data_IF_244924152174
#
_entry.id   IF_244924152174
#
_cell.length_a   1.000
_cell.length_b   1.000
_cell.length_c   1.000
_cell.angle_alpha   90.00
_cell.angle_beta   90.00
_cell.angle_gamma   90.00
#
_symmetry.space_group_name_H-M   'P 1'
#
loop_
_entity.id
_entity.type
_entity.pdbx_description
1 polymer ?
#
# COMPACT_ATOMS: atom_id res chain seq x y z
N UNK A 1 -13.95 -4.28 7.95
CA UNK A 1 -13.09 -4.50 6.70
C UNK A 1 -14.12 -3.70 5.53
N UNK A 2 -13.33 -3.56 4.59
CA UNK A 2 -13.83 -2.94 3.39
C UNK A 2 -14.83 -3.19 2.59
N UNK A 3 -15.61 -2.37 2.31
CA UNK A 3 -17.01 -2.69 1.30
C UNK A 3 -16.71 -2.46 -0.13
N UNK A 4 -18.48 -2.36 -0.66
CA UNK A 4 -18.12 -2.17 -2.07
C UNK A 4 -17.92 -0.40 -2.47
N UNK A 5 -16.95 -0.14 -3.27
CA UNK A 5 -16.83 1.58 -3.32
C UNK A 5 -15.50 1.48 -2.55
N UNK A 6 -14.95 0.98 -2.01
CA UNK A 6 -13.76 1.16 -1.04
C UNK A 6 -12.07 1.09 -1.99
N UNK A 7 -12.70 0.77 -2.93
CA UNK A 7 -11.80 0.51 -4.21
C UNK A 7 -10.69 1.45 -3.90
N UNK A 8 -9.11 1.01 -4.01
CA UNK A 8 -7.97 2.22 -4.52
C UNK A 8 -7.77 3.16 -3.02
N UNK A 9 -8.88 2.91 -2.06
CA UNK A 9 -8.63 3.50 -0.18
C UNK A 9 -7.29 3.64 0.44
N UNK A 10 -6.66 3.90 0.78
CA UNK A 10 -5.11 4.05 1.35
C UNK A 10 -5.41 3.18 2.77
N UNK A 11 -4.55 2.21 3.00
CA UNK A 11 -4.57 1.19 4.42
C UNK A 11 -3.20 2.12 4.90
N UNK A 12 -3.49 2.85 5.85
CA UNK A 12 -2.22 4.07 6.23
C UNK A 12 -2.33 3.26 7.53
N UNK A 13 -0.71 3.06 7.86
CA UNK A 13 0.33 3.22 9.14
C UNK A 13 1.08 4.24 9.53
N UNK A 14 1.04 4.65 10.65
CA UNK A 14 2.10 5.97 11.74
C UNK A 14 3.48 5.10 11.56
N UNK A 15 4.09 5.67 10.82
CA UNK A 15 5.30 5.37 11.07
C UNK A 15 6.23 5.98 12.42
N UNK A 16 6.55 5.28 13.25
CA UNK A 16 7.23 5.92 14.72
C UNK A 16 8.39 6.30 14.30
N UNK A 17 9.29 6.17 13.61
CA UNK A 17 10.61 6.77 13.15
C UNK A 17 10.54 8.47 12.50
N UNK A 18 9.41 8.14 11.71
CA UNK A 18 9.35 9.46 10.65
C UNK A 18 8.63 10.45 11.32
N UNK A 19 7.63 10.26 12.40
CA UNK A 19 6.27 10.44 12.66
C UNK A 19 5.54 11.26 11.55
N UNK A 20 5.04 9.68 10.75
CA UNK A 20 4.14 10.26 9.46
C UNK A 20 3.55 9.35 9.02
N UNK A 21 2.15 9.41 8.81
CA UNK A 21 1.34 8.42 7.86
C UNK A 21 1.75 8.04 6.57
N UNK A 22 1.79 6.47 6.57
CA UNK A 22 2.78 6.04 5.38
C UNK A 22 1.81 5.09 5.05
N UNK A 23 0.98 5.26 3.78
CA UNK A 23 -0.16 4.27 2.42
C UNK A 23 1.04 2.62 2.79
N UNK A 24 0.66 1.93 3.33
CA UNK A 24 1.23 0.76 3.58
C UNK A 24 0.37 -0.55 2.48
N UNK A 25 -0.73 -0.07 2.34
CA UNK A 25 -1.56 -0.88 1.14
C UNK A 25 -2.62 -0.38 0.34
N UNK A 26 -3.37 -0.70 -0.68
CA UNK A 26 -4.55 -0.20 -1.47
C UNK A 26 -5.58 -1.36 -1.29
N UNK A 27 -7.00 -0.89 -0.60
CA UNK A 27 -7.93 -1.59 -1.08
C UNK A 27 -8.04 -2.52 -2.79
N UNK A 28 -7.73 -3.53 -2.29
CA UNK A 28 -7.79 -4.22 -3.58
C UNK A 28 -9.37 -4.89 -3.72
N UNK A 29 -9.65 -6.04 -3.22
CA UNK A 29 -11.14 -6.55 -3.17
C UNK A 29 -10.87 -7.20 -2.37
N UNK A 30 -12.29 -7.99 -1.87
CA UNK A 30 -12.61 -8.69 -1.17
C UNK A 30 -13.97 -9.84 -1.46
N UNK A 31 -13.94 -10.95 -0.50
CA UNK A 31 -15.12 -11.67 -0.56
C UNK A 31 -16.13 -11.36 -1.20
N UNK A 32 -17.54 -11.70 -1.61
CA UNK A 32 -18.45 -11.57 -2.23
C UNK A 32 -19.67 -11.88 -1.31
N UNK A 33 -19.08 -12.14 -0.11
CA UNK A 33 -19.84 -12.46 1.49
C UNK A 33 -19.80 -11.00 1.86
N UNK A 34 -21.04 -10.04 2.78
CA UNK A 34 -21.38 -8.71 3.39
C UNK A 34 -19.98 -8.46 4.11
N UNK A 35 -20.17 -7.01 3.88
CA UNK A 35 -18.87 -6.45 4.52
C UNK A 35 -18.72 -6.93 6.00
N UNK A 36 -17.39 -6.89 6.52
CA UNK A 36 -16.99 -7.33 8.23
C UNK A 36 -17.58 -8.76 8.38
N UNK A 37 -17.99 -9.94 7.37
CA UNK A 37 -18.27 -11.31 7.35
C UNK A 37 -16.75 -11.75 8.22
N UNK A 38 -17.10 -12.51 9.41
CA UNK A 38 -16.37 -13.22 10.14
C UNK A 38 -15.76 -13.97 9.27
N UNK A 39 -14.21 -14.15 9.46
CA UNK A 39 -13.34 -15.33 8.98
C UNK A 39 -13.18 -14.73 7.49
N UNK A 40 -13.91 -13.61 6.72
CA UNK A 40 -13.11 -12.70 5.34
C UNK A 40 -12.77 -11.98 5.83
N UNK A 41 -11.08 -11.84 5.10
CA UNK A 41 -10.64 -10.58 5.04
C UNK A 41 -10.53 -9.85 3.87
N UNK A 42 -10.23 -8.31 3.84
CA UNK A 42 -9.86 -7.48 2.39
C UNK A 42 -8.91 -7.61 2.20
N UNK A 43 -8.71 -7.48 1.10
CA UNK A 43 -7.27 -7.99 0.57
C UNK A 43 -6.68 -6.41 -0.22
N UNK A 44 -5.07 -5.90 0.75
CA UNK A 44 -4.77 -4.57 -0.12
C UNK A 44 -3.40 -4.98 -1.36
N UNK A 45 -3.49 -4.38 -1.87
CA UNK A 45 -2.15 -3.96 -2.88
C UNK A 45 -1.18 -3.99 -1.71
N UNK A 46 0.00 -4.73 -1.85
CA UNK A 46 1.23 -4.19 -1.10
C UNK A 46 1.99 -2.91 -1.52
N UNK A 47 1.57 -1.81 -1.49
CA UNK A 47 2.16 -0.50 -1.58
C UNK A 47 3.81 -0.91 -1.85
N UNK A 48 4.46 -1.17 -0.82
CA UNK A 48 6.20 -1.58 -0.87
C UNK A 48 6.81 -2.01 -1.82
N UNK A 49 6.04 -2.83 -2.40
CA UNK A 49 6.87 -4.02 -3.68
C UNK A 49 6.90 -2.98 -4.85
N UNK A 50 6.14 -2.16 -5.06
CA UNK A 50 5.92 -1.03 -6.14
C UNK A 50 5.81 0.51 -6.22
N UNK A 51 6.97 1.34 -4.91
CA UNK A 51 7.70 1.87 -4.56
C UNK A 51 8.60 2.36 -5.89
N UNK A 52 9.43 1.93 -6.15
CA UNK A 52 10.47 2.02 -7.27
C UNK A 52 9.15 2.70 -9.11
N UNK A 53 8.68 1.64 -9.11
CA UNK A 53 8.19 2.20 -10.30
C UNK A 53 6.97 3.33 -10.12
N UNK A 54 6.70 3.59 -8.99
CA UNK A 54 5.86 4.51 -8.50
C UNK A 54 6.49 5.79 -8.65
N UNK A 55 7.33 5.82 -8.38
CA UNK A 55 8.98 6.92 -8.07
C UNK A 55 9.26 7.08 -9.47
N UNK A 56 9.54 6.22 -10.69
CA UNK A 56 9.73 6.37 -11.80
C UNK A 56 8.83 7.32 -12.66
N UNK A 57 7.62 6.68 -12.57
CA UNK A 57 6.33 7.19 -13.47
C UNK A 57 6.17 8.73 -12.76
N UNK A 58 6.27 9.07 -11.28
CA UNK A 58 6.45 10.57 -10.99
C UNK A 58 7.58 11.61 -11.43
N UNK A 59 8.92 10.95 -11.95
CA UNK A 59 9.78 11.30 -12.20
C UNK A 59 10.74 11.93 -11.22
N UNK A 60 10.66 10.98 -9.94
CA UNK A 60 11.05 11.33 -8.81
C UNK A 60 12.73 10.22 -9.07
N UNK A 61 13.50 10.80 -8.40
CA UNK A 61 15.00 9.98 -8.85
C UNK A 61 15.47 9.16 -7.75
N UNK A 62 14.77 9.27 -6.63
CA UNK A 62 14.21 8.71 -5.57
C UNK A 62 14.63 6.70 -5.28
N UNK A 63 14.12 6.07 -7.04
CA UNK A 63 13.93 4.97 -7.27
C UNK A 63 14.81 4.48 -8.40
N UNK A 64 16.17 5.36 -7.77
CA UNK A 64 17.56 4.90 -8.49
C UNK A 64 18.56 4.62 -7.51
N UNK A 65 18.57 4.90 -6.63
CA UNK A 65 19.45 5.74 -5.39
C UNK A 65 19.71 3.77 -4.80
N UNK A 66 19.01 2.93 -4.48
CA UNK A 66 19.34 1.47 -4.20
C UNK A 66 19.80 0.84 -4.59
N UNK A 67 20.47 0.94 -5.58
CA UNK A 67 21.47 0.15 -6.63
C UNK A 67 22.91 0.25 -6.46
N UNK A 68 23.19 1.34 -5.66
CA UNK A 68 24.73 1.67 -5.74
C UNK A 68 25.03 2.07 -3.97
N UNK A 69 24.67 1.11 -3.10
CA UNK A 69 25.51 1.09 -2.03
C UNK A 69 25.96 -0.15 -2.17
N UNK A 70 27.54 -0.90 -2.53
CA UNK A 70 28.26 -1.72 -2.44
C UNK A 70 28.51 -0.85 -0.50
N UNK A 71 28.16 -2.07 0.08
CA UNK A 71 29.56 -2.51 1.38
C UNK A 71 28.42 -3.38 1.99
#
# INVERSE_FOLDING_TARGET
>A
DTCLGDSGGAFVILDDASQRWVAQGLVSWGGPEECGSKQVYGVYTKVSNYVDWVWEQMGSPQGLGELQVER
#
